data_IF_756553521185
#
_entry.id   IF_756553521185
#
_cell.length_a   1.000
_cell.length_b   1.000
_cell.length_c   1.000
_cell.angle_alpha   90.00
_cell.angle_beta   90.00
_cell.angle_gamma   90.00
#
_symmetry.space_group_name_H-M   'P 1'
#
loop_
_entity.id
_entity.type
_entity.pdbx_description
1 polymer ?
#
# COMPACT_ATOMS: atom_id res chain seq x y z
N UNK A 1 -21.45 2.77 -15.58
CA UNK A 1 -21.60 2.22 -14.63
C UNK A 1 -21.84 1.08 -14.81
N UNK A 2 -21.47 0.42 -14.81
CA UNK A 2 -21.66 -1.18 -15.02
C UNK A 2 -22.60 -2.03 -13.54
N UNK A 3 -22.92 -2.65 -13.49
CA UNK A 3 -23.81 -3.62 -12.27
C UNK A 3 -23.22 -4.39 -12.33
N UNK A 4 -22.77 -4.67 -11.32
CA UNK A 4 -22.62 -6.22 -10.74
C UNK A 4 -23.24 -6.52 -9.40
N UNK A 5 -24.42 -7.51 -10.05
CA UNK A 5 -25.36 -7.52 -9.17
C UNK A 5 -25.03 -7.59 -7.58
N UNK A 6 -25.26 -7.17 -6.35
CA UNK A 6 -24.80 -7.12 -5.38
C UNK A 6 -23.37 -7.90 -4.69
N UNK A 7 -22.39 -7.68 -5.29
CA UNK A 7 -20.89 -7.93 -5.29
C UNK A 7 -20.47 -8.00 -4.24
N UNK A 8 -20.18 -8.38 -3.05
CA UNK A 8 -18.93 -7.82 -1.66
C UNK A 8 -17.61 -8.36 -2.21
N UNK A 9 -16.63 -7.31 -1.35
CA UNK A 9 -15.40 -8.05 -1.56
C UNK A 9 -14.94 -7.08 -0.19
N UNK A 10 -14.05 -8.19 0.40
CA UNK A 10 -13.54 -8.45 1.92
C UNK A 10 -12.31 -8.15 1.53
N UNK A 11 -10.82 -7.31 2.05
CA UNK A 11 -10.05 -6.53 1.87
C UNK A 11 -9.63 -6.59 3.44
N UNK A 12 -8.38 -7.79 3.39
CA UNK A 12 -7.70 -7.58 4.67
C UNK A 12 -6.48 -6.36 4.83
N UNK A 13 -6.50 -5.56 5.13
CA UNK A 13 -5.44 -4.54 5.44
C UNK A 13 -4.07 -4.97 6.44
N UNK A 14 -2.77 -5.37 5.99
CA UNK A 14 -2.23 -5.69 7.28
C UNK A 14 -1.52 -4.57 7.67
N UNK A 15 -2.17 -3.92 8.66
CA UNK A 15 -1.80 -2.47 9.40
C UNK A 15 -1.28 -3.04 10.46
N UNK A 16 0.30 -2.93 11.15
CA UNK A 16 1.00 -3.06 11.79
C UNK A 16 1.80 -1.54 12.45
N UNK A 17 2.40 -1.18 11.11
CA UNK A 17 3.05 0.21 11.14
C UNK A 17 2.79 1.29 10.21
N UNK A 18 2.71 2.11 9.72
CA UNK A 18 2.38 3.15 8.67
C UNK A 18 0.84 2.80 8.28
N UNK A 19 0.60 3.49 7.57
CA UNK A 19 -0.17 3.96 6.52
C UNK A 19 -0.55 3.13 5.26
N UNK A 20 0.37 2.43 4.49
CA UNK A 20 0.58 2.46 2.90
C UNK A 20 -0.54 1.20 2.90
N UNK A 21 -0.91 0.23 4.00
CA UNK A 21 -1.95 -0.78 3.45
C UNK A 21 -2.88 -0.43 3.37
N UNK A 22 -3.95 0.42 4.59
CA UNK A 22 -5.25 0.86 4.93
C UNK A 22 -5.17 1.90 2.98
N UNK A 23 -4.03 3.06 3.21
CA UNK A 23 -4.24 3.88 1.73
C UNK A 23 -4.01 3.57 0.19
N UNK A 24 -3.74 1.75 0.11
CA UNK A 24 -3.40 1.11 -1.19
C UNK A 24 -5.16 0.46 -1.21
N UNK A 25 -5.10 -0.30 0.14
CA UNK A 25 -6.84 -0.69 0.19
C UNK A 25 -8.40 0.16 -0.39
N UNK A 26 -7.59 1.42 0.45
CA UNK A 26 -8.65 2.33 0.81
C UNK A 26 -8.86 2.51 -1.22
N UNK A 27 -7.88 3.23 -1.94
CA UNK A 27 -7.52 3.70 -3.53
C UNK A 27 -8.66 2.65 -4.13
N UNK A 28 -8.08 1.05 -3.99
CA UNK A 28 -8.47 0.43 -4.76
C UNK A 28 -10.11 -0.15 -4.50
N UNK A 29 -10.70 0.01 -3.17
CA UNK A 29 -11.85 -0.30 -2.87
C UNK A 29 -12.66 0.94 -3.45
N UNK A 30 -12.12 2.29 -3.62
CA UNK A 30 -12.32 3.67 -4.56
C UNK A 30 -12.69 3.54 -5.66
N UNK A 31 -12.14 2.88 -6.57
CA UNK A 31 -12.20 3.10 -7.83
C UNK A 31 -13.30 1.69 -7.99
N UNK A 32 -13.18 0.57 -7.40
CA UNK A 32 -14.03 -0.55 -7.37
C UNK A 32 -15.45 -0.24 -7.17
N UNK A 33 -16.14 0.81 -6.55
CA UNK A 33 -17.11 1.43 -5.99
C UNK A 33 -17.61 2.40 -6.90
N UNK A 34 -16.54 3.24 -7.50
CA UNK A 34 -17.04 3.98 -8.82
C UNK A 34 -17.32 3.04 -9.95
N UNK A 35 -16.53 2.06 -10.64
CA UNK A 35 -16.59 1.57 -11.53
C UNK A 35 -18.05 0.50 -11.51
N UNK A 36 -18.52 0.45 -9.94
CA UNK A 36 -19.24 -0.40 -10.24
C UNK A 36 -20.88 -0.14 -9.39
N UNK A 37 -21.79 -0.21 -9.94
CA UNK A 37 -22.75 0.14 -9.07
C UNK A 37 -23.20 -0.40 -7.55
N UNK A 38 -23.20 -1.78 -7.77
CA UNK A 38 -23.66 -3.09 -6.92
C UNK A 38 -22.97 -3.70 -6.18
N UNK A 39 -21.68 -3.07 -5.96
CA UNK A 39 -19.86 -3.64 -5.37
C UNK A 39 -19.93 -3.12 -4.16
N UNK A 40 -19.99 -3.57 -2.83
CA UNK A 40 -19.96 -3.18 -1.99
C UNK A 40 -18.31 -3.41 -1.11
N UNK A 41 -17.49 -2.68 -0.30
CA UNK A 41 -16.24 -3.03 -0.35
C UNK A 41 -16.27 -2.97 1.41
N UNK A 42 -15.65 -3.67 2.07
CA UNK A 42 -15.55 -3.84 3.70
C UNK A 42 -14.02 -4.51 3.96
N UNK A 43 -13.14 -3.25 4.32
CA UNK A 43 -11.68 -3.18 4.82
C UNK A 43 -11.42 -3.45 6.26
N UNK A 44 -10.76 -4.59 6.59
CA UNK A 44 -10.20 -5.19 7.76
C UNK A 44 -8.92 -4.63 8.39
N UNK A 45 -9.19 -3.71 9.17
CA UNK A 45 -7.77 -2.94 9.24
C UNK A 45 -7.21 -2.83 11.08
N UNK A 46 -6.39 -3.13 11.45
CA UNK A 46 -5.40 -2.88 12.29
C UNK A 46 -5.06 -1.30 12.50
N UNK A 47 -5.20 -0.33 11.58
CA UNK A 47 -4.80 0.80 11.64
C UNK A 47 -5.33 1.47 12.68
N UNK A 48 -4.36 2.36 13.79
CA UNK A 48 -5.26 3.38 14.85
C UNK A 48 -5.82 4.66 14.41
N UNK A 49 -5.34 5.10 13.06
CA UNK A 49 -6.10 6.10 12.11
C UNK A 49 -6.85 6.30 11.18
N UNK A 50 -7.56 4.77 11.19
CA UNK A 50 -8.24 4.38 10.22
C UNK A 50 -9.39 5.32 10.04
N UNK A 51 -10.14 6.10 10.94
CA UNK A 51 -11.08 6.99 11.09
C UNK A 51 -10.82 8.06 10.56
N UNK A 52 -9.44 8.77 10.81
CA UNK A 52 -9.06 9.98 9.74
C UNK A 52 -9.28 10.37 8.52
N UNK A 53 -9.43 8.60 7.73
CA UNK A 53 -9.83 8.62 6.43
C UNK A 53 -11.09 8.98 5.94
N UNK A 54 -11.67 9.34 4.88
CA UNK A 54 -12.82 9.41 4.01
C UNK A 54 -12.91 8.52 3.33
N UNK A 55 -14.42 8.02 3.77
CA UNK A 55 -14.57 6.60 2.63
C UNK A 55 -15.94 6.91 1.92
N UNK A 56 -15.35 6.77 0.80
CA UNK A 56 -16.70 6.47 -0.40
C UNK A 56 -17.81 5.91 -0.13
N UNK A 57 -19.20 6.15 -0.53
CA UNK A 57 -20.17 5.26 0.08
C UNK A 57 -20.24 4.00 -0.62
N UNK A 58 -20.51 3.30 0.14
CA UNK A 58 -20.54 1.20 0.13
C UNK A 58 -19.23 0.93 0.07
N UNK A 59 -18.38 2.06 0.64
CA UNK A 59 -16.83 1.16 1.05
C UNK A 59 -16.75 1.44 2.93
N UNK A 60 -16.82 0.86 3.62
CA UNK A 60 -16.43 0.79 5.34
C UNK A 60 -15.49 -0.20 5.54
N UNK A 61 -15.31 -0.66 6.93
CA UNK A 61 -14.09 -0.63 7.71
C UNK A 61 -14.34 -1.32 9.37
N UNK A 62 -13.80 -2.28 9.59
CA UNK A 62 -13.76 -3.00 10.54
C UNK A 62 -12.54 -2.72 11.45
N UNK A 63 -12.55 -2.29 12.53
CA UNK A 63 -11.26 -1.83 13.05
C UNK A 63 -11.15 -3.08 14.07
N UNK A 64 -10.01 -4.22 13.65
CA UNK A 64 -9.33 -4.86 14.52
C UNK A 64 -8.21 -4.16 15.69
N UNK A 65 -7.58 -4.80 16.68
CA UNK A 65 -6.90 -4.38 17.69
C UNK A 65 -5.74 -4.22 16.99
N UNK A 66 -4.80 -3.27 17.13
CA UNK A 66 -3.73 -2.36 16.99
C UNK A 66 -2.50 -3.18 17.63
N UNK A 67 -1.60 -3.77 16.71
CA UNK A 67 -0.41 -3.80 17.12
C UNK A 67 0.67 -3.29 16.53
N UNK A 68 1.74 -3.27 17.38
CA UNK A 68 3.42 -2.75 16.93
C UNK A 68 4.43 -3.47 16.62
N UNK A 69 5.37 -3.08 15.95
CA UNK A 69 6.37 -3.84 16.02
C UNK A 69 7.58 -3.25 16.76
N UNK A 70 8.09 -3.85 17.62
CA UNK A 70 9.19 -3.16 18.56
C UNK A 70 10.30 -3.26 17.85
N UNK A 71 11.45 -2.17 18.28
CA UNK A 71 12.96 -2.68 17.70
C UNK A 71 13.54 -3.61 17.77
N UNK A 72 12.94 -4.41 18.53
CA UNK A 72 13.63 -5.93 18.97
C UNK A 72 12.71 -6.70 17.83
N UNK A 73 11.57 -6.40 16.95
CA UNK A 73 11.41 -7.28 16.16
C UNK A 73 10.38 -8.23 16.52
N UNK A 74 9.75 -7.52 17.83
CA UNK A 74 8.33 -8.60 18.51
C UNK A 74 7.48 -7.47 18.51
N UNK A 75 6.30 -8.15 18.69
CA UNK A 75 5.03 -7.54 18.11
C UNK A 75 4.08 -7.35 20.15
N UNK A 76 3.80 -6.52 19.79
CA UNK A 76 3.03 -5.58 21.10
C UNK A 76 1.75 -5.37 20.90
N UNK A 77 0.53 -5.30 22.05
CA UNK A 77 -0.61 -4.49 21.71
C UNK A 77 -0.44 -3.54 22.30
N UNK A 78 -1.12 -2.33 21.98
CA UNK A 78 -0.50 -0.99 21.36
C UNK A 78 -1.63 -0.18 22.64
N UNK A 79 -2.82 -0.54 22.36
CA UNK A 79 -3.99 -0.09 23.46
C UNK A 79 -4.37 -0.75 24.56
N UNK A 80 -4.47 -2.16 24.66
CA UNK A 80 -5.14 -3.06 25.54
C UNK A 80 -3.84 -3.62 25.97
N UNK A 81 -3.84 -3.50 27.53
CA UNK A 81 -3.36 -4.44 28.52
C UNK A 81 -3.53 -6.05 28.44
N UNK A 82 -3.60 -5.94 27.20
CA UNK A 82 -3.57 -7.31 26.80
C UNK A 82 -2.52 -8.41 26.47
N UNK A 83 -2.46 -9.67 27.09
CA UNK A 83 -0.97 -10.36 26.32
C UNK A 83 -1.33 -9.91 24.57
N UNK A 84 -0.04 -10.42 23.91
CA UNK A 84 -0.28 -10.54 22.41
C UNK A 84 -0.70 -11.40 21.85
N UNK A 85 -0.66 -12.56 22.97
CA UNK A 85 -1.42 -14.01 22.29
C UNK A 85 -2.80 -13.84 22.20
N UNK A 86 -3.36 -12.89 23.35
CA UNK A 86 -4.65 -12.63 23.38
C UNK A 86 -5.40 -11.80 22.06
N UNK A 87 -4.31 -11.06 22.10
CA UNK A 87 -4.14 -9.93 21.48
C UNK A 87 -5.30 -10.45 19.47
N UNK A 88 -3.68 -11.53 19.60
CA UNK A 88 -3.77 -12.30 18.14
C UNK A 88 -4.99 -13.23 18.21
N UNK A 89 -5.35 -13.61 19.08
CA UNK A 89 -6.80 -14.43 19.27
C UNK A 89 -7.61 -13.63 18.67
N UNK A 90 -8.22 -12.76 20.01
CA UNK A 90 -9.29 -11.97 19.38
C UNK A 90 -9.48 -11.17 17.66
N UNK A 91 -8.28 -10.72 17.03
CA UNK A 91 -7.80 -10.52 15.83
C UNK A 91 -8.28 -11.84 14.86
N UNK A 92 -7.69 -12.82 15.19
CA UNK A 92 -8.32 -13.95 14.12
C UNK A 92 -9.55 -14.13 14.24
N UNK A 93 -10.08 -14.23 15.40
CA UNK A 93 -11.89 -14.26 15.52
C UNK A 93 -12.66 -13.27 14.71
N UNK A 94 -12.01 -11.97 15.02
CA UNK A 94 -12.95 -10.87 14.22
C UNK A 94 -12.65 -11.16 12.85
N UNK A 95 -11.20 -11.40 12.10
CA UNK A 95 -11.92 -11.50 10.85
C UNK A 95 -12.64 -13.20 10.44
N UNK A 96 -12.44 -13.65 10.92
CA UNK A 96 -13.32 -14.74 10.75
C UNK A 96 -14.81 -14.79 10.45
N UNK A 97 -15.39 -14.03 11.57
CA UNK A 97 -16.45 -14.33 11.92
C UNK A 97 -17.07 -12.65 10.95
N UNK A 98 -15.96 -12.12 10.87
CA UNK A 98 -16.83 -10.48 9.64
C UNK A 98 -16.39 -11.18 8.51
N UNK A 99 -15.90 -12.17 8.01
CA UNK A 99 -15.70 -12.73 6.48
C UNK A 99 -17.07 -13.84 7.06
N UNK A 100 -17.60 -14.49 7.59
CA UNK A 100 -18.19 -15.35 7.71
C UNK A 100 -19.59 -14.30 7.32
N UNK A 101 -19.90 -13.25 8.03
CA UNK A 101 -21.34 -12.84 8.45
C UNK A 101 -20.96 -11.84 6.85
N UNK A 102 -19.90 -11.27 6.78
CA UNK A 102 -20.14 -10.57 5.49
C UNK A 102 -20.09 -11.28 4.17
N UNK A 103 -19.81 -12.51 3.67
CA UNK A 103 -19.90 -13.60 2.72
C UNK A 103 -19.31 -13.31 1.61
N UNK A 104 -18.17 -12.57 1.77
CA UNK A 104 -17.09 -12.20 0.55
C UNK A 104 -17.30 -13.12 -1.40
N UNK A 105 -18.09 -12.64 -1.82
CA UNK A 105 -17.68 -12.93 -3.28
C UNK A 105 -15.89 -13.30 -3.40
N UNK A 106 -15.04 -12.13 -2.79
CA UNK A 106 -13.63 -11.94 -3.33
C UNK A 106 -12.93 -11.22 -2.02
N UNK A 107 -11.65 -12.28 -1.38
CA UNK A 107 -11.20 -11.47 -0.68
C UNK A 107 -9.92 -11.69 -0.95
N UNK A 108 -9.66 -10.04 -0.69
CA UNK A 108 -8.31 -9.67 -1.00
C UNK A 108 -7.73 -9.40 0.35
N UNK A 109 -6.26 -9.90 0.28
CA UNK A 109 -5.27 -9.57 1.12
C UNK A 109 -3.76 -8.54 0.71
N UNK A 110 -3.44 -7.98 2.02
CA UNK A 110 -2.56 -6.87 1.36
C UNK A 110 -1.30 -7.22 1.77
N UNK A 111 -0.62 -7.72 0.60
CA UNK A 111 0.81 -8.05 1.22
C UNK A 111 1.45 -9.24 1.92
N UNK A 112 0.98 -9.40 2.94
CA UNK A 112 1.83 -10.17 4.00
C UNK A 112 0.37 -11.55 3.55
N UNK A 113 0.85 -12.60 2.80
CA UNK A 113 -0.23 -13.43 2.74
C UNK A 113 -0.53 -14.30 3.65
N UNK A 114 -0.12 -14.84 4.84
CA UNK A 114 -1.09 -15.31 6.16
C UNK A 114 -1.32 -14.09 6.88
N UNK A 115 -1.48 -13.21 6.93
CA UNK A 115 -1.82 -11.94 8.14
C UNK A 115 -0.60 -11.87 9.03
N UNK A 116 -0.37 -10.97 10.17
CA UNK A 116 0.14 -10.94 11.19
C UNK A 116 -0.11 -12.82 12.09
N UNK A 117 1.42 -13.31 11.64
CA UNK A 117 1.37 -14.26 12.34
C UNK A 117 0.38 -15.68 12.09
N UNK A 118 0.39 -15.64 11.17
CA UNK A 118 -0.83 -16.67 10.48
C UNK A 118 -2.22 -16.17 10.54
N UNK A 119 -2.86 -15.03 11.39
CA UNK A 119 -4.55 -14.76 11.46
C UNK A 119 -4.88 -14.70 10.44
N UNK A 120 -5.07 -14.87 9.33
CA UNK A 120 -5.67 -14.69 8.12
C UNK A 120 -6.01 -16.51 7.37
N UNK A 121 -5.09 -17.48 8.09
CA UNK A 121 -5.23 -18.18 7.45
C UNK A 121 -6.26 -19.43 7.47
N UNK A 122 -6.79 -19.34 8.92
CA UNK A 122 -8.07 -20.26 8.91
C UNK A 122 -9.57 -19.03 7.96
N UNK A 123 -9.38 -17.86 7.87
CA UNK A 123 -10.46 -17.37 7.47
C UNK A 123 -10.42 -17.73 5.43
N UNK A 124 -9.25 -17.59 5.26
CA UNK A 124 -8.69 -18.29 3.59
C UNK A 124 -9.62 -19.26 3.77
N UNK A 125 -9.66 -20.39 4.12
CA UNK A 125 -9.75 -21.72 4.55
C UNK A 125 -11.13 -21.54 3.73
N UNK A 126 -11.45 -21.20 4.97
CA UNK A 126 -13.34 -21.44 5.22
C UNK A 126 -13.79 -20.58 4.13
N UNK A 127 -13.48 -19.14 3.40
CA UNK A 127 -13.92 -18.71 2.46
C UNK A 127 -13.40 -19.37 1.28
N UNK A 128 -12.80 -20.37 1.15
CA UNK A 128 -12.69 -21.05 -0.25
C UNK A 128 -13.29 -22.39 -0.20
N UNK A 129 -13.70 -23.16 0.61
CA UNK A 129 -14.56 -23.77 1.36
C UNK A 129 -16.30 -23.18 0.79
N UNK A 130 -16.44 -22.31 0.73
CA UNK A 130 -17.72 -21.29 0.11
C UNK A 130 -17.72 -20.81 -1.35
N UNK A 131 -16.28 -21.52 -1.97
CA UNK A 131 -16.00 -20.75 -3.40
C UNK A 131 -16.31 -19.26 -3.57
N UNK A 132 -15.48 -18.33 -2.15
CA UNK A 132 -14.89 -16.94 -2.69
C UNK A 132 -13.08 -17.20 -3.27
N UNK A 133 -13.36 -16.34 -4.15
CA UNK A 133 -11.90 -16.36 -5.08
C UNK A 133 -11.38 -15.18 -4.35
N UNK A 134 -10.00 -15.78 -3.66
CA UNK A 134 -8.71 -15.50 -3.06
C UNK A 134 -8.22 -15.05 -3.83
N UNK A 135 -7.18 -13.67 -3.13
CA UNK A 135 -6.64 -13.22 -4.15
C UNK A 135 -5.49 -12.02 -3.02
N UNK A 136 -4.20 -12.44 -3.64
CA UNK A 136 -3.10 -11.96 -2.53
C UNK A 136 -2.66 -11.05 -3.58
N UNK A 137 -2.32 -9.55 -2.70
CA UNK A 137 -2.16 -8.37 -3.29
C UNK A 137 -0.61 -8.12 -2.57
N UNK A 138 0.08 -7.80 -3.83
CA UNK A 138 1.86 -7.75 -3.91
C UNK A 138 2.41 -6.52 -4.22
N UNK A 139 3.07 -5.52 -3.66
CA UNK A 139 4.29 -4.38 -4.20
C UNK A 139 4.84 -5.14 -5.57
N UNK A 140 5.12 -4.28 -5.40
CA UNK A 140 6.06 -4.65 -7.03
C UNK A 140 7.48 -4.62 -6.49
N UNK A 141 8.19 -4.50 -5.60
CA UNK A 141 9.58 -4.52 -4.58
C UNK A 141 8.63 -4.73 -3.28
N UNK A 142 8.71 -6.15 -3.09
CA UNK A 142 8.62 -6.61 -1.57
C UNK A 142 10.20 -6.50 -0.82
N UNK A 143 11.33 -6.88 -1.00
CA UNK A 143 12.62 -6.86 -0.20
C UNK A 143 13.92 -7.67 -1.00
N UNK A 144 14.74 -7.22 -0.79
CA UNK A 144 15.60 -8.42 -1.46
C UNK A 144 15.26 -9.50 -1.30
N UNK A 145 16.13 -10.24 -2.57
CA UNK A 145 15.90 -11.74 -2.58
C UNK A 145 16.28 -12.78 -1.17
N UNK A 146 17.58 -12.60 -0.85
CA UNK A 146 17.85 -13.43 0.18
C UNK A 146 17.28 -12.73 1.25
N UNK A 147 16.31 -11.86 1.83
CA UNK A 147 15.98 -11.46 3.39
C UNK A 147 14.51 -11.89 3.03
N UNK A 148 13.76 -12.35 1.80
CA UNK A 148 12.05 -12.49 1.47
C UNK A 148 12.78 -14.16 1.49
N UNK A 149 13.60 -15.10 1.18
CA UNK A 149 13.34 -16.37 1.18
C UNK A 149 14.03 -16.99 2.30
N UNK A 150 15.04 -16.08 2.98
CA UNK A 150 14.95 -16.64 3.95
C UNK A 150 13.45 -16.40 4.87
N UNK A 151 12.86 -15.93 4.92
CA UNK A 151 11.50 -15.19 5.67
C UNK A 151 10.97 -16.31 5.28
N UNK A 152 10.66 -16.35 4.15
CA UNK A 152 9.62 -17.41 3.80
C UNK A 152 9.85 -18.75 3.31
N UNK A 153 10.45 -18.99 3.12
CA UNK A 153 11.10 -20.65 3.36
C UNK A 153 10.58 -20.98 4.87
N UNK A 154 11.01 -20.62 6.10
CA UNK A 154 11.03 -20.29 7.41
C UNK A 154 9.38 -20.59 7.42
N UNK A 155 8.73 -19.87 6.99
CA UNK A 155 6.93 -20.17 7.30
C UNK A 155 6.58 -21.11 5.98
N UNK A 156 6.74 -21.44 5.07
CA UNK A 156 6.61 -22.45 4.13
C UNK A 156 5.30 -21.44 3.23
N UNK A 157 5.86 -19.84 3.30
CA UNK A 157 4.57 -19.11 2.58
C UNK A 157 4.60 -19.65 1.28
N UNK A 158 5.28 -20.15 0.15
CA UNK A 158 5.05 -20.40 -1.16
C UNK A 158 4.34 -21.19 -1.20
N UNK A 159 4.11 -22.51 -0.51
CA UNK A 159 3.38 -23.48 -0.58
C UNK A 159 1.89 -23.12 0.16
N UNK A 160 2.10 -22.31 0.95
CA UNK A 160 0.45 -21.70 1.48
C UNK A 160 -0.17 -20.68 0.26
N UNK A 161 1.25 -19.88 -0.23
CA UNK A 161 0.29 -18.65 -1.28
C UNK A 161 -0.27 -20.04 -2.59
N UNK A 162 0.29 -21.10 -2.80
CA UNK A 162 0.28 -21.79 -4.03
C UNK A 162 -1.12 -22.66 -3.58
N UNK A 163 -1.59 -22.82 -2.52
CA UNK A 163 -2.85 -23.86 -1.96
C UNK A 163 -3.84 -22.50 -1.72
N UNK A 164 -3.63 -21.74 -0.84
CA UNK A 164 -5.01 -20.99 -0.71
C UNK A 164 -4.92 -19.39 -1.34
N UNK A 165 -4.18 -18.79 -2.34
CA UNK A 165 -4.90 -17.99 -3.53
C UNK A 165 -5.34 -18.67 -4.86
N UNK A 166 -6.20 -18.07 -5.19
CA UNK A 166 -6.52 -17.80 -7.12
C UNK A 166 -5.62 -17.16 -7.71
N UNK A 167 -5.44 -15.54 -7.13
CA UNK A 167 -4.64 -14.83 -7.96
C UNK A 167 -3.47 -14.19 -7.52
N UNK A 168 -2.64 -13.97 -7.70
CA UNK A 168 -1.55 -13.09 -7.06
C UNK A 168 -1.79 -11.24 -7.90
N UNK A 169 -1.78 -10.65 -7.76
CA UNK A 169 -1.96 -9.18 -8.03
C UNK A 169 -0.58 -8.36 -7.88
N UNK A 170 0.12 -8.51 -8.71
CA UNK A 170 1.31 -7.50 -8.39
C UNK A 170 0.98 -5.73 -9.01
N UNK A 171 1.04 -4.80 -7.90
CA UNK A 171 0.54 -3.67 -7.50
C UNK A 171 1.83 -3.05 -8.55
N UNK A 172 2.17 -3.38 -9.77
CA UNK A 172 3.35 -2.93 -10.64
C UNK A 172 3.45 -3.41 -12.10
N UNK A 173 4.25 -2.84 -13.05
CA UNK A 173 4.21 -3.41 -13.90
C UNK A 173 5.43 -4.07 -14.30
N UNK A 174 5.12 -5.07 -15.13
CA UNK A 174 6.08 -6.40 -15.18
C UNK A 174 7.65 -6.49 -15.40
N UNK A 175 7.99 -5.34 -16.40
CA UNK A 175 9.01 -4.65 -16.66
C UNK A 175 9.93 -3.72 -15.70
N UNK A 176 9.40 -3.26 -14.90
CA UNK A 176 9.73 -2.23 -13.85
C UNK A 176 10.17 -3.25 -13.19
N UNK A 177 9.74 -4.11 -11.98
CA UNK A 177 10.06 -5.41 -10.90
C UNK A 177 9.50 -6.49 -10.75
N UNK A 178 10.40 -7.24 -10.89
CA UNK A 178 9.13 -8.96 -10.49
C UNK A 178 9.73 -9.20 -8.95
N UNK A 179 8.26 -9.09 -8.25
CA UNK A 179 9.17 -9.07 -6.68
C UNK A 179 9.46 -11.01 -6.39
N UNK A 180 9.33 -11.63 -7.17
CA UNK A 180 9.53 -13.11 -6.91
C UNK A 180 10.77 -13.15 -7.61
N UNK A 181 11.65 -12.69 -8.02
CA UNK A 181 12.91 -13.12 -8.76
C UNK A 181 14.04 -13.15 -7.99
N UNK A 182 14.30 -14.29 -8.22
CA UNK A 182 15.62 -14.90 -7.38
C UNK A 182 14.82 -15.72 -6.15
N UNK A 183 13.83 -16.01 -6.23
CA UNK A 183 13.03 -17.08 -4.96
C UNK A 183 12.90 -18.49 -5.63
N UNK A 184 12.85 -19.28 -5.05
CA UNK A 184 12.39 -20.62 -5.23
C UNK A 184 10.66 -20.75 -5.53
N UNK A 185 10.42 -20.46 -7.03
CA UNK A 185 9.09 -20.50 -6.95
C UNK A 185 8.26 -21.43 -7.36
N UNK A 186 7.67 -22.45 -6.95
CA UNK A 186 6.73 -23.12 -7.66
C UNK A 186 5.77 -22.75 -9.09
N UNK A 187 5.92 -23.50 -10.25
CA UNK A 187 5.24 -23.01 -11.59
C UNK A 187 3.55 -22.89 -11.13
N UNK A 188 2.72 -23.86 -10.26
CA UNK A 188 1.75 -22.78 -9.78
C UNK A 188 1.32 -22.00 -9.43
N UNK A 189 2.22 -21.18 -8.75
CA UNK A 189 2.47 -19.99 -7.97
C UNK A 189 2.65 -19.18 -9.22
N UNK A 190 3.73 -19.38 -9.63
CA UNK A 190 3.59 -18.09 -11.13
C UNK A 190 2.35 -17.99 -12.41
N UNK A 191 1.80 -19.19 -12.42
CA UNK A 191 0.52 -19.34 -13.14
C UNK A 191 -0.43 -18.35 -12.64
N UNK A 192 -0.06 -17.80 -11.38
CA UNK A 192 -1.22 -17.13 -10.90
C UNK A 192 -0.87 -15.81 -10.74
N UNK A 193 0.11 -15.21 -10.82
CA UNK A 193 0.46 -13.64 -11.04
C UNK A 193 0.06 -12.51 -12.06
N UNK A 194 -0.44 -11.65 -11.74
CA UNK A 194 -1.47 -11.04 -12.54
C UNK A 194 -0.40 -9.49 -12.49
N UNK A 195 0.38 -8.58 -13.12
CA UNK A 195 0.89 -7.75 -13.23
C UNK A 195 0.04 -6.44 -13.58
N UNK A 196 -0.52 -5.43 -12.91
CA UNK A 196 -1.50 -4.81 -12.79
C UNK A 196 -1.14 -3.19 -13.38
N UNK A 197 -0.09 -3.39 -13.37
CA UNK A 197 0.50 -1.70 -13.11
C UNK A 197 0.07 -0.75 -11.68
N UNK A 198 1.39 0.37 -11.66
CA UNK A 198 0.87 1.44 -10.76
C UNK A 198 -0.42 1.52 -10.57
N UNK A 199 -1.01 1.77 -9.13
CA UNK A 199 -2.23 2.17 -8.58
C UNK A 199 -2.08 3.61 -8.78
N UNK A 200 -2.64 4.63 -9.82
CA UNK A 200 -2.41 6.05 -10.06
C UNK A 200 -3.55 6.16 -8.73
N UNK A 201 -2.71 7.69 -8.53
CA UNK A 201 -3.72 8.53 -7.51
C UNK A 201 -4.17 9.54 -8.25
N UNK A 202 -5.47 10.65 -8.02
CA UNK A 202 -6.07 11.58 -8.02
C UNK A 202 -5.96 12.19 -6.66
N UNK A 203 -6.25 13.71 -7.06
CA UNK A 203 -6.25 14.73 -6.03
C UNK A 203 -8.11 14.93 -6.22
N UNK A 204 -8.26 14.31 -4.22
CA UNK A 204 -9.30 14.69 -3.63
C UNK A 204 -9.55 15.84 -4.24
N UNK A 205 -11.26 16.24 -4.49
CA UNK A 205 -12.33 17.27 -4.46
C UNK A 205 -11.23 18.76 -3.62
N UNK A 206 -10.96 19.40 -3.85
CA UNK A 206 -10.48 20.47 -3.17
C UNK A 206 -11.31 21.43 -2.71
N UNK A 207 -13.03 21.30 -2.97
CA UNK A 207 -13.85 22.50 -2.09
C UNK A 207 -13.65 22.23 -0.98
N UNK A 208 -13.41 21.48 -0.25
CA UNK A 208 -13.26 21.52 1.46
C UNK A 208 -12.53 21.15 2.12
N UNK A 209 -11.57 20.91 1.68
CA UNK A 209 -10.31 21.07 1.64
C UNK A 209 -9.37 22.40 2.37
N UNK A 210 -9.38 22.23 4.21
CA UNK A 210 -8.83 23.49 4.57
C UNK A 210 -7.29 23.00 5.49
N UNK A 211 -6.55 23.60 4.57
CA UNK A 211 -5.17 23.19 4.87
C UNK A 211 -4.53 23.91 6.46
N UNK A 212 -4.02 23.30 7.40
CA UNK A 212 -3.84 23.97 8.77
C UNK A 212 -3.17 25.11 8.67
N UNK A 213 -2.46 25.27 7.78
CA UNK A 213 -1.93 26.70 7.37
C UNK A 213 -1.58 26.94 6.09
N UNK A 214 -1.55 28.61 5.60
CA UNK A 214 -1.36 28.75 4.42
C UNK A 214 0.51 28.02 3.84
N UNK A 215 -0.22 27.49 2.67
CA UNK A 215 0.95 26.83 1.74
C UNK A 215 1.80 28.10 0.61
N UNK A 216 3.06 27.59 0.68
CA UNK A 216 3.63 28.97 -0.43
C UNK A 216 3.07 28.52 -2.03
N UNK A 217 3.20 29.27 -2.62
CA UNK A 217 2.70 29.48 -4.15
C UNK A 217 3.41 28.45 -4.80
N UNK A 218 4.59 27.43 -4.24
CA UNK A 218 5.84 27.30 -5.02
C UNK A 218 6.73 26.37 -4.08
N UNK A 219 6.78 25.87 -3.88
CA UNK A 219 7.48 24.69 -2.65
C UNK A 219 8.11 23.14 -3.26
N UNK A 220 9.07 23.13 -2.59
CA UNK A 220 9.23 21.42 -2.46
C UNK A 220 8.65 21.15 -1.43
N UNK A 221 8.27 19.84 -1.60
CA UNK A 221 7.40 18.87 -0.35
C UNK A 221 8.81 17.93 -0.29
N UNK A 222 8.82 17.66 1.66
CA UNK A 222 9.36 16.71 1.65
C UNK A 222 8.60 15.10 2.70
N UNK A 223 8.36 14.34 2.23
CA UNK A 223 7.70 13.58 3.17
C UNK A 223 7.93 12.43 3.69
N UNK A 224 7.93 11.84 5.09
CA UNK A 224 8.84 10.19 4.92
C UNK A 224 7.32 9.23 4.95
N UNK A 225 5.84 10.00 4.50
CA UNK A 225 4.77 9.14 4.10
C UNK A 225 4.33 8.62 5.55
N UNK A 226 4.44 7.43 6.72
CA UNK A 226 4.05 7.16 7.94
C UNK A 226 4.75 8.23 8.94
N UNK A 227 5.77 8.11 8.60
CA UNK A 227 6.35 8.83 9.25
C UNK A 227 7.23 7.83 10.48
N UNK A 228 6.97 6.86 10.48
CA UNK A 228 7.80 6.27 11.75
C UNK A 228 9.41 6.33 11.36
N UNK A 229 9.66 6.25 10.77
CA UNK A 229 11.84 6.13 10.05
C UNK A 229 11.83 7.61 9.25
N UNK A 230 11.53 8.21 9.45
CA UNK A 230 11.63 9.17 8.63
C UNK A 230 12.03 10.65 9.29
N UNK A 231 12.54 10.76 10.23
CA UNK A 231 13.07 12.18 11.12
C UNK A 231 14.90 12.31 10.49
N UNK A 232 15.26 11.14 10.06
CA UNK A 232 16.52 11.58 9.55
C UNK A 232 16.75 12.09 8.24
N UNK A 233 15.83 11.51 7.29
CA UNK A 233 15.41 12.61 5.96
C UNK A 233 15.20 13.99 6.13
N UNK A 234 13.73 14.11 6.90
CA UNK A 234 13.97 15.77 7.73
C UNK A 234 14.91 16.25 7.88
N UNK A 235 15.97 15.63 8.79
CA UNK A 235 16.96 16.43 9.70
C UNK A 235 17.91 16.52 8.59
N UNK A 236 18.15 15.52 7.76
CA UNK A 236 19.06 15.94 6.63
C UNK A 236 18.54 17.18 5.56
N UNK A 237 17.14 17.52 5.04
CA UNK A 237 16.85 18.39 4.85
C UNK A 237 17.36 19.51 5.59
N UNK A 238 16.70 19.64 6.29
CA UNK A 238 16.93 21.15 7.37
C UNK A 238 18.14 21.34 7.45
N UNK A 239 19.04 20.34 8.01
CA UNK A 239 20.57 20.54 7.75
C UNK A 239 21.10 21.21 6.45
N UNK A 240 20.36 21.02 5.08
CA UNK A 240 20.93 21.00 4.04
C UNK A 240 20.46 22.79 4.07
N UNK A 241 19.08 23.26 4.22
CA UNK A 241 18.48 24.25 4.87
C UNK A 241 19.30 25.55 5.80
N UNK A 242 20.10 25.20 6.86
CA UNK A 242 20.97 25.67 7.56
C UNK A 242 22.02 25.76 6.80
N UNK A 243 22.95 25.25 5.85
CA UNK A 243 24.13 25.28 5.77
C UNK A 243 23.53 26.37 4.55
N UNK A 244 22.51 26.39 4.02
CA UNK A 244 22.45 26.93 2.63
C UNK A 244 20.97 27.92 2.91
N UNK A 245 21.47 28.90 3.42
CA UNK A 245 20.09 29.86 3.32
C UNK A 245 19.32 30.74 2.28
N UNK A 246 20.13 30.11 1.30
CA UNK A 246 19.68 30.83 -0.03
C UNK A 246 18.75 29.76 -0.92
N UNK A 247 18.79 28.80 -0.54
CA UNK A 247 17.81 27.54 -1.15
C UNK A 247 16.51 28.81 -1.80
N UNK A 248 15.88 28.14 -3.19
CA UNK A 248 14.72 29.38 -3.85
C UNK A 248 13.82 28.97 -3.08
N UNK A 249 13.21 27.86 -3.53
CA UNK A 249 12.13 27.16 -2.55
C UNK A 249 11.71 27.05 -1.41
N UNK A 250 10.53 27.23 -1.10
CA UNK A 250 10.33 27.11 0.39
C UNK A 250 10.12 25.93 0.55
N UNK A 251 10.58 25.15 1.92
CA UNK A 251 10.36 23.89 1.77
C UNK A 251 8.99 23.61 2.78
N UNK A 252 7.93 22.27 2.34
CA UNK A 252 7.05 21.79 3.22
C UNK A 252 7.04 20.71 3.77
N UNK A 253 7.38 20.26 4.75
CA UNK A 253 7.68 18.86 5.58
C UNK A 253 6.01 18.35 6.14
N UNK A 254 6.42 17.11 6.01
CA UNK A 254 5.26 16.34 6.46
C UNK A 254 5.66 15.06 6.84
N UNK A 255 6.07 14.83 8.41
CA UNK A 255 6.82 14.28 8.95
C UNK A 255 5.93 12.98 9.04
N UNK A 256 4.27 13.24 9.20
CA UNK A 256 3.87 11.79 9.29
C UNK A 256 3.18 11.44 10.63
N UNK A 257 2.18 11.24 11.06
CA UNK A 257 1.87 11.00 12.02
C UNK A 257 2.52 10.16 13.00
N UNK A 258 3.10 8.78 12.14
CA UNK A 258 4.03 7.96 13.42
C UNK A 258 5.15 8.33 14.13
N UNK A 259 5.41 9.40 13.63
CA UNK A 259 7.04 10.06 13.81
C UNK A 259 7.03 10.21 15.71
N UNK A 260 7.58 9.75 16.35
CA UNK A 260 8.04 9.95 17.62
C UNK A 260 7.63 11.56 18.04
N UNK A 261 7.39 11.66 19.38
CA UNK A 261 6.61 12.99 19.50
C UNK A 261 8.10 13.91 19.61
N UNK A 262 9.22 13.19 20.26
CA UNK A 262 10.81 14.28 20.29
C UNK A 262 11.15 14.40 19.22
N UNK A 263 11.08 13.60 18.63
CA UNK A 263 11.49 13.75 16.62
C UNK A 263 10.88 14.98 16.06
N UNK A 264 9.94 14.63 16.18
CA UNK A 264 8.69 15.60 15.97
C UNK A 264 8.94 17.61 16.03
N UNK A 265 9.34 17.17 17.72
CA UNK A 265 9.01 18.43 18.40
C UNK A 265 10.95 19.27 17.85
N UNK A 266 11.85 18.51 17.85
CA UNK A 266 13.27 18.68 17.51
C UNK A 266 12.83 19.36 16.14
N UNK A 267 12.05 18.87 15.10
CA UNK A 267 11.93 19.36 13.90
C UNK A 267 10.96 20.44 13.96
N UNK A 268 9.96 21.08 14.52
CA UNK A 268 9.46 21.83 14.78
C UNK A 268 10.44 23.26 15.12
N UNK A 269 11.17 22.82 16.14
CA UNK A 269 12.20 23.75 16.59
C UNK A 269 13.39 24.03 15.55
N UNK A 270 13.89 23.53 15.09
CA UNK A 270 14.33 23.34 13.77
C UNK A 270 13.67 24.51 12.96
N UNK A 271 12.90 24.32 12.36
CA UNK A 271 11.75 24.57 11.14
C UNK A 271 11.59 26.22 11.83
N UNK A 272 11.19 26.26 13.27
CA UNK A 272 11.01 27.55 13.10
C UNK A 272 11.86 28.89 12.85
N UNK A 273 13.65 28.59 13.56
CA UNK A 273 14.62 29.42 12.95
C UNK A 273 14.73 29.66 11.62
N UNK A 274 14.06 29.22 10.73
CA UNK A 274 14.73 29.03 9.62
C UNK A 274 13.87 29.77 8.54
N UNK A 275 13.89 30.31 7.69
CA UNK A 275 12.93 31.21 6.50
C UNK A 275 12.52 30.22 5.71
N UNK A 276 10.69 30.58 5.52
CA UNK A 276 10.46 29.43 4.31
C UNK A 276 10.44 28.13 4.38
N UNK A 277 10.33 27.65 5.53
CA UNK A 277 10.12 25.93 6.13
C UNK A 277 8.45 26.09 6.72
N UNK A 278 7.77 25.34 6.38
CA UNK A 278 6.79 24.88 6.98
C UNK A 278 6.36 23.83 7.20
N UNK A 279 6.07 23.27 8.56
CA UNK A 279 5.93 21.80 8.97
C UNK A 279 4.65 21.28 9.23
N UNK A 280 3.83 20.15 8.65
CA UNK A 280 2.77 20.06 8.73
C UNK A 280 2.33 18.21 9.10
N UNK A 281 2.13 18.17 10.41
CA UNK A 281 2.51 17.19 11.29
C UNK A 281 1.97 15.83 10.57
N UNK A 282 0.75 15.81 10.15
CA UNK A 282 -0.33 14.97 8.96
C UNK A 282 -1.31 16.17 8.51
N UNK A 283 -1.64 15.44 6.72
CA UNK A 283 -2.78 15.87 6.03
C UNK A 283 -3.17 14.50 5.46
N UNK A 284 -4.35 14.13 5.44
CA UNK A 284 -4.94 13.05 5.11
C UNK A 284 -5.31 13.18 3.94
N UNK A 285 -4.97 14.11 3.06
CA UNK A 285 -4.89 14.14 1.61
C UNK A 285 -3.91 14.85 1.13
N UNK A 286 -2.67 14.28 1.31
CA UNK A 286 -0.98 14.41 1.32
C UNK A 286 -1.03 14.96 -0.06
N UNK A 287 -2.14 14.18 -1.11
CA UNK A 287 -1.98 14.34 -2.49
C UNK A 287 -2.42 15.51 -3.22
N UNK A 288 -2.84 17.10 -2.46
CA UNK A 288 -3.11 17.81 -2.46
C UNK A 288 -2.42 18.69 -2.19
N UNK A 289 -1.02 18.79 -1.30
CA UNK A 289 -0.03 19.16 -1.08
C UNK A 289 0.87 18.72 -2.07
N UNK A 290 0.96 17.53 -3.03
CA UNK A 290 2.23 16.89 -3.31
C UNK A 290 1.89 17.45 -4.76
N UNK A 291 0.09 17.23 -5.35
CA UNK A 291 0.25 18.18 -6.80
C UNK A 291 0.13 19.94 -6.51
N UNK A 292 0.47 20.33 -5.59
CA UNK A 292 1.24 21.86 -5.80
C UNK A 292 2.47 21.81 -5.64
N UNK A 293 3.36 20.64 -5.05
CA UNK A 293 4.53 20.59 -5.70
C UNK A 293 5.42 20.88 -6.55
N UNK A 294 6.31 21.84 -6.23
CA UNK A 294 7.37 22.08 -7.78
C UNK A 294 8.35 20.73 -7.74
N UNK A 295 8.58 20.03 -6.46
CA UNK A 295 9.67 18.77 -6.34
C UNK A 295 9.19 17.94 -5.27
N UNK A 296 9.52 16.87 -5.34
CA UNK A 296 9.61 15.85 -3.86
C UNK A 296 10.38 15.30 -3.56
N UNK A 297 11.10 15.48 -2.29
CA UNK A 297 12.10 14.65 -1.38
C UNK A 297 10.99 13.92 -0.85
N UNK A 298 11.34 12.34 -1.34
CA UNK A 298 10.68 11.19 -0.18
C UNK A 298 11.59 10.11 0.14
N UNK A 299 11.27 8.91 0.61
CA UNK A 299 12.04 7.79 1.15
C UNK A 299 11.69 6.88 -0.36
N UNK A 300 10.86 7.10 -1.06
CA UNK A 300 10.75 6.14 -2.34
C UNK A 300 9.82 4.72 -1.41
N UNK A 301 8.82 4.90 -0.37
CA UNK A 301 8.02 3.90 -0.12
C UNK A 301 6.66 3.70 -1.24
N UNK A 302 6.10 2.57 -1.45
CA UNK A 302 5.28 2.21 -2.67
C UNK A 302 4.16 3.30 -2.92
N UNK A 303 3.71 4.01 -1.79
CA UNK A 303 2.39 4.78 -1.95
C UNK A 303 3.31 6.08 -2.28
N UNK A 304 4.17 6.70 -1.74
CA UNK A 304 4.84 7.81 -2.73
C UNK A 304 4.98 8.04 -3.96
N UNK A 305 5.87 6.89 -4.20
CA UNK A 305 6.23 6.04 -5.73
C UNK A 305 5.12 6.58 -6.52
N UNK A 306 3.77 5.90 -6.48
CA UNK A 306 2.57 5.80 -7.32
C UNK A 306 2.07 7.51 -7.61
N UNK A 307 2.16 8.35 -5.95
CA UNK A 307 1.82 9.53 -5.91
C UNK A 307 2.78 10.82 -6.69
N UNK A 308 4.09 9.93 -6.60
CA UNK A 308 4.87 11.28 -7.42
C UNK A 308 4.90 10.93 -9.32
N UNK A 309 4.62 9.41 -9.45
CA UNK A 309 4.03 8.84 -10.74
C UNK A 309 2.77 9.81 -11.23
N UNK A 310 1.72 9.49 -10.30
CA UNK A 310 0.82 10.12 -10.74
C UNK A 310 0.45 11.39 -10.88
N UNK A 311 1.24 12.53 -10.10
CA UNK A 311 1.02 14.04 -10.01
C UNK A 311 2.33 14.36 -10.94
N UNK A 312 2.86 13.60 -11.50
CA UNK A 312 4.23 13.77 -12.74
C UNK A 312 4.79 15.01 -12.31
N UNK A 313 5.43 14.48 -11.02
CA UNK A 313 6.55 15.45 -10.38
C UNK A 313 8.29 14.76 -10.04
N UNK A 314 8.95 16.06 -10.54
CA UNK A 314 10.48 15.86 -10.13
C UNK A 314 10.60 15.24 -8.75
N UNK A 315 11.36 14.54 -8.53
CA UNK A 315 11.73 13.48 -7.54
C UNK A 315 12.64 13.19 -7.22
N UNK A 316 13.60 13.69 -5.74
CA UNK A 316 14.75 13.04 -4.88
C UNK A 316 14.43 12.38 -4.05
N UNK A 317 14.85 10.84 -4.16
CA UNK A 317 14.73 9.82 -3.31
C UNK A 317 16.04 9.94 -2.47
N UNK A 318 15.88 9.25 -1.28
CA UNK A 318 16.69 9.35 0.27
C UNK A 318 15.93 7.92 0.86
N UNK A 319 16.32 7.09 0.16
CA UNK A 319 15.74 5.81 0.56
C UNK A 319 16.55 5.27 1.74
N UNK A 320 15.86 4.49 2.87
CA UNK A 320 16.26 3.64 3.79
C UNK A 320 16.85 2.25 3.42
N UNK A 321 17.94 2.20 3.91
CA UNK A 321 18.37 0.34 3.71
C UNK A 321 18.14 -0.46 4.80
N UNK A 322 17.77 -0.07 5.85
CA UNK A 322 17.47 -1.02 6.99
C UNK A 322 16.02 -0.67 7.62
N UNK A 323 15.24 -2.02 8.43
CA UNK A 323 15.85 -2.95 8.26
C UNK A 323 15.75 -3.60 6.69
N UNK A 324 14.79 -3.26 5.69
CA UNK A 324 14.33 -3.84 4.85
C UNK A 324 15.06 -2.99 3.82
N UNK A 325 15.43 -3.23 2.24
CA UNK A 325 16.16 -3.02 1.25
C UNK A 325 14.78 -2.19 -0.01
N UNK A 326 13.49 -2.54 0.36
CA UNK A 326 12.73 -2.58 -0.90
C UNK A 326 12.30 -0.88 -1.31
N UNK A 327 12.68 0.30 -0.53
CA UNK A 327 12.89 1.61 -0.84
C UNK A 327 13.72 1.95 -2.00
N UNK A 328 15.36 1.30 -1.08
CA UNK A 328 16.72 1.57 -2.30
C UNK A 328 16.30 0.70 -3.44
N UNK A 329 15.91 -0.51 -3.12
CA UNK A 329 15.77 -1.36 -4.54
C UNK A 329 14.71 -0.49 -5.35
N UNK A 330 13.58 -0.05 -5.34
CA UNK A 330 12.61 0.84 -5.82
C UNK A 330 13.32 2.16 -6.48
N UNK A 331 13.76 2.90 -5.65
CA UNK A 331 14.79 4.14 -5.59
C UNK A 331 15.59 3.85 -6.46
N UNK A 332 16.52 2.61 -6.67
CA UNK A 332 17.68 2.36 -7.84
C UNK A 332 16.97 1.93 -8.99
N UNK A 333 15.86 1.47 -8.90
CA UNK A 333 15.07 1.07 -10.82
C UNK A 333 14.63 2.50 -11.26
N UNK A 334 13.99 3.10 -10.48
CA UNK A 334 13.25 3.76 -11.22
C UNK A 334 14.57 5.45 -11.36
N UNK A 335 15.96 5.52 -10.60
CA UNK A 335 16.71 6.28 -11.34
C UNK A 335 17.50 5.88 -12.91
N UNK A 336 17.68 4.09 -12.78
CA UNK A 336 17.93 3.59 -14.23
C UNK A 336 16.79 3.49 -15.03
N UNK A 337 15.71 4.05 -14.98
CA UNK A 337 15.09 4.29 -15.54
C UNK A 337 14.41 6.04 -16.15
N UNK A 338 15.22 6.64 -15.34
CA UNK A 338 14.76 8.05 -15.91
C UNK A 338 14.30 8.80 -15.04
N UNK A 339 13.23 8.07 -14.02
CA UNK A 339 11.83 8.82 -13.39
C UNK A 339 12.45 9.42 -12.39
N UNK A 340 13.08 9.45 -10.97
CA UNK A 340 13.76 10.21 -10.25
C UNK A 340 15.39 10.47 -10.00
N UNK A 341 16.18 10.98 -9.43
CA UNK A 341 16.84 10.74 -8.86
C UNK A 341 17.45 10.17 -7.54
N UNK A 342 18.55 9.68 -7.32
CA UNK A 342 18.58 8.90 -5.64
C UNK A 342 19.89 9.92 -5.46
N UNK A 343 19.92 9.59 -4.23
CA UNK A 343 20.96 10.15 -3.37
C UNK A 343 21.34 8.84 -2.66
N UNK A 344 23.03 8.46 -2.40
CA UNK A 344 23.08 7.63 -1.71
C UNK A 344 23.37 7.55 -0.04
N UNK A 345 22.44 6.85 0.41
CA UNK A 345 22.64 6.47 1.95
C UNK A 345 23.74 5.73 2.70
N UNK A 346 24.45 4.88 1.98
CA UNK A 346 25.70 4.50 2.46
C UNK A 346 26.27 4.87 3.55
N UNK A 347 26.29 6.26 3.31
CA UNK A 347 27.38 7.19 4.24
C UNK A 347 26.33 8.28 4.56
N UNK A 348 26.20 9.11 5.67
CA UNK A 348 26.06 10.10 5.80
C UNK A 348 25.79 10.94 5.02
N UNK A 349 25.02 11.92 4.61
CA UNK A 349 25.25 12.45 3.29
C UNK A 349 25.34 13.89 3.65
N UNK A 350 26.12 14.38 3.21
CA UNK A 350 26.36 16.04 3.42
C UNK A 350 25.45 17.03 3.35
N UNK A 351 25.55 18.22 4.15
CA UNK A 351 24.63 19.10 4.19
C UNK A 351 24.44 19.98 2.83
N UNK A 352 25.53 20.12 2.30
CA UNK A 352 25.87 21.02 1.30
C UNK A 352 25.75 19.70 -0.44
N UNK A 353 25.85 18.57 -0.36
CA UNK A 353 25.38 17.97 -1.60
C UNK A 353 23.40 18.20 -1.17
N UNK A 354 23.35 18.01 -0.54
CA UNK A 354 21.56 18.05 0.01
C UNK A 354 20.98 19.14 -0.72
N UNK A 355 21.79 20.08 -0.40
CA UNK A 355 21.08 21.80 -0.91
C UNK A 355 21.27 21.52 -2.06
N UNK A 356 22.71 20.89 -2.67
CA UNK A 356 23.31 21.41 -4.29
C UNK A 356 21.56 20.20 -5.21
N UNK A 357 21.20 19.02 -4.39
CA UNK A 357 20.11 18.55 -4.84
C UNK A 357 19.01 18.91 -5.25
N UNK A 358 18.91 19.39 -3.69
CA UNK A 358 17.36 20.51 -3.39
C UNK A 358 17.67 21.89 -4.22
N UNK A 359 18.56 22.85 -5.10
CA UNK A 359 18.69 23.20 -5.74
C UNK A 359 18.66 23.13 -7.26
N UNK A 360 19.00 22.13 -7.58
CA UNK A 360 18.86 20.98 -8.82
C UNK A 360 16.88 20.53 -8.98
N UNK A 361 16.31 20.17 -7.96
CA UNK A 361 15.53 19.36 -8.56
C UNK A 361 14.25 19.92 -9.10
N UNK A 362 13.53 21.34 -8.66
CA UNK A 362 12.77 21.84 -9.27
C UNK A 362 12.77 21.83 -10.88
N UNK A 363 14.43 21.92 -11.16
CA UNK A 363 14.63 22.02 -12.66
C UNK A 363 15.09 20.55 -13.59
N UNK A 364 14.73 19.25 -12.48
CA UNK A 364 14.82 18.02 -13.09
C UNK A 364 13.50 17.81 -14.01
N UNK A 365 13.68 16.70 -15.18
CA UNK A 365 12.38 15.97 -15.56
C UNK A 365 12.11 15.55 -15.21
N UNK A 366 10.52 15.93 -15.09
CA UNK A 366 9.39 14.94 -14.08
C UNK A 366 9.31 13.55 -15.24
N UNK A 367 8.96 12.15 -14.44
CA UNK A 367 8.57 11.03 -15.06
C UNK A 367 8.40 10.76 -16.09
N UNK A 368 7.03 11.43 -16.50
CA UNK A 368 6.44 11.33 -18.05
C UNK A 368 7.40 12.10 -19.25
N UNK A 369 8.92 12.65 -18.72
CA UNK A 369 9.66 12.80 -19.97
C UNK A 369 10.92 11.49 -20.10
N UNK A 370 10.95 10.70 -19.16
CA UNK A 370 11.33 9.59 -19.35
C UNK A 370 10.65 9.13 -20.23
N UNK A 371 11.73 7.54 -21.33
CA UNK A 371 11.67 7.01 -22.45
C UNK A 371 10.43 5.69 -21.63
N UNK A 372 10.49 5.54 -20.08
CA UNK A 372 9.84 4.59 -19.86
C UNK A 372 8.68 4.69 -19.77
N UNK A 373 7.51 4.18 -20.19
CA UNK A 373 5.88 3.63 -19.92
C UNK A 373 5.88 3.88 -18.48
N UNK A 374 4.70 4.74 -17.64
CA UNK A 374 4.14 4.94 -16.78
C UNK A 374 3.55 3.35 -16.05
N UNK A 375 2.72 3.00 -17.06
CA UNK A 375 1.81 1.92 -16.51
C UNK A 375 1.03 1.88 -15.48
N UNK A 376 0.50 3.53 -15.60
CA UNK A 376 -0.42 3.97 -14.68
C UNK A 376 -2.01 3.64 -14.66
N UNK A 377 -2.16 2.43 -14.95
CA UNK A 377 -3.79 1.94 -15.58
C UNK A 377 -3.87 0.42 -14.36
N UNK A 378 -3.15 0.66 -12.79
CA UNK A 378 -3.19 -0.34 -12.27
C UNK A 378 -4.65 -0.76 -11.55
N UNK A 379 -5.09 0.52 -11.34
CA UNK A 379 -6.62 0.58 -10.99
C UNK A 379 -7.52 0.10 -11.73
N UNK A 380 -7.30 0.29 -13.07
CA UNK A 380 -8.32 0.04 -13.85
C UNK A 380 -7.97 -1.67 -14.24
N UNK A 381 -6.81 -1.84 -14.44
CA UNK A 381 -6.57 -3.23 -13.94
C UNK A 381 -7.08 -4.24 -13.35
N UNK A 382 -7.67 -3.81 -12.33
CA UNK A 382 -8.18 -4.20 -11.07
C UNK A 382 -9.31 -4.91 -11.21
N UNK A 383 -10.26 -3.32 -11.50
CA UNK A 383 -11.46 -2.96 -12.29
C UNK A 383 -11.60 -4.40 -13.30
N UNK A 384 -11.05 -4.57 -14.49
CA UNK A 384 -11.54 -5.29 -15.15
C UNK A 384 -11.38 -7.03 -14.62
N UNK A 385 -10.48 -6.85 -14.04
CA UNK A 385 -9.82 -8.57 -13.17
C UNK A 385 -11.43 -8.84 -12.65
N UNK A 386 -11.45 -7.58 -11.64
CA UNK A 386 -13.05 -8.15 -10.88
C UNK A 386 -13.73 -8.47 -11.71
N UNK A 387 -14.46 -7.72 -12.56
CA UNK A 387 -15.40 -8.24 -13.99
C UNK A 387 -15.20 -9.24 -14.49
N UNK A 388 -14.41 -9.85 -14.90
CA UNK A 388 -13.67 -11.36 -15.24
C UNK A 388 -14.31 -12.08 -14.29
N UNK A 389 -13.81 -12.39 -13.17
CA UNK A 389 -14.01 -13.31 -11.82
C UNK A 389 -15.13 -13.22 -11.61
N UNK A 390 -16.31 -12.12 -11.90
CA UNK A 390 -17.57 -11.81 -10.99
C UNK A 390 -18.60 -12.48 -12.80
N UNK A 391 -17.52 -12.50 -13.79
CA UNK A 391 -18.47 -13.33 -14.71
C UNK A 391 -18.40 -14.89 -15.08
N UNK A 392 -17.29 -15.41 -14.64
CA UNK A 392 -17.17 -16.56 -14.53
C UNK A 392 -17.80 -17.68 -13.23
N UNK A 393 -18.16 -16.65 -12.43
CA UNK A 393 -18.73 -17.24 -11.33
C UNK A 393 -20.19 -17.17 -11.58
N UNK A 394 -20.95 -16.08 -12.26
CA UNK A 394 -22.15 -16.42 -13.07
C UNK A 394 -22.43 -17.80 -13.76
N UNK A 395 -21.14 -17.74 -14.61
CA UNK A 395 -21.68 -18.82 -15.82
C UNK A 395 -21.64 -20.54 -15.16
N UNK A 396 -20.52 -20.31 -14.50
CA UNK A 396 -20.21 -21.73 -13.71
C UNK A 396 -21.87 -21.94 -12.72
N UNK A 397 -22.35 -20.87 -11.85
CA UNK A 397 -23.90 -21.40 -11.37
C UNK A 397 -24.91 -21.57 -12.30
N UNK A 398 -25.06 -21.02 -13.53
CA UNK A 398 -25.92 -20.97 -14.15
C UNK A 398 -25.86 -22.68 -15.08
N UNK A 399 -24.73 -23.02 -14.98
CA UNK A 399 -23.97 -24.71 -15.78
C UNK A 399 -24.54 -25.38 -14.76
N UNK A 400 -24.53 -25.17 -13.42
CA UNK A 400 -24.73 -26.63 -12.12
C UNK A 400 -26.04 -26.30 -12.20
N UNK A 401 -26.97 -25.36 -12.24
CA UNK A 401 -28.25 -25.40 -12.37
C UNK A 401 -29.12 -26.25 -13.76
N UNK A 402 -28.09 -26.47 -15.00
CA UNK A 402 -28.54 -26.94 -16.01
C UNK A 402 -28.35 -28.36 -15.96
N UNK A 403 -27.69 -29.22 -14.90
CA UNK A 403 -27.80 -30.47 -15.18
C UNK A 403 -28.98 -31.03 -14.51
N UNK A 404 -29.18 -31.64 -15.63
CA UNK A 404 -30.52 -32.60 -15.02
C UNK A 404 -30.06 -33.59 -14.13
N UNK A 405 -31.18 -33.77 -13.13
CA UNK A 405 -31.16 -34.56 -11.30
C UNK A 405 -31.48 -35.44 -12.19
N UNK A 406 -30.33 -36.36 -12.49
CA UNK A 406 -29.97 -38.34 -12.30
C UNK A 406 -31.38 -38.91 -11.27
N UNK A 407 -32.89 -38.78 -11.64
CA UNK A 407 -33.47 -40.07 -10.55
C UNK A 407 -32.67 -41.20 -10.33
N UNK A 408 -32.01 -42.06 -9.63
CA UNK A 408 -31.84 -43.25 -9.51
C UNK A 408 -33.08 -43.61 -10.05
N UNK A 409 -32.97 -44.81 -10.53
CA UNK A 409 -33.76 -45.60 -11.21
C UNK A 409 -34.58 -46.86 -9.90
N UNK A 410 -35.77 -46.88 -9.93
CA UNK A 410 -36.36 -47.87 -9.24
C UNK A 410 -36.45 -48.96 -9.30
N UNK A 411 -35.41 -49.62 -9.00
CA UNK A 411 -35.46 -51.11 -8.47
C UNK A 411 -36.60 -51.78 -8.49
N UNK A 412 -37.51 -52.21 -9.60
CA UNK A 412 -39.01 -53.20 -9.40
C UNK A 412 -38.37 -54.53 -8.52
N UNK A 413 -38.43 -54.03 -7.40
CA UNK A 413 -39.10 -55.69 -6.59
C UNK A 413 -40.15 -56.46 -7.40
N UNK A 414 -39.63 -57.78 -7.78
CA UNK A 414 -40.81 -58.48 -8.75
C UNK A 414 -40.86 -59.34 -7.53
N UNK A 415 -41.56 -60.27 -6.49
CA UNK A 415 -42.04 -61.35 -5.79
C UNK A 415 -41.88 -62.22 -6.21
#
# INVERSE_FOLDING_TARGET
MKRLNDARILMYSHDTFGLGHLRRCRAIAHALVDRFKGLTVLIISGSQIAGAFDFKARVDFVKIPSVIKLYSGEYTSINNHIDIADTLAIREALILETAEFFDPDIFIVDKEPMGLRGEVEKTLVALQMKGCTTVLGLRDVMDSAELLEEEWRKKEVMEKIAGLYDEIWIYGPEDFWNPLQGLTTPQRTLDKLRYTGFLQRETPSTENHRFQQPLPSSYILVTAGGGGDGAELMSMVLAAREHDRNLVYPLVLVPGPFMRSEEREEIHQRANNLKDVVVIDFDNELETIMDGATGVVGMCGYNTFCEILSFDKPALFVPRTRPRKEQLIRATRASELGLARVLDTDKAIDPAKMADALHALPNMPAPSKSSYDLHLDGLQSICRRVEEMQALSSTAAQNDISRPVSHPAEEQIVS
#
